data_IF_256392594832
#
_entry.id   IF_256392594832
#
_cell.length_a   1.000
_cell.length_b   1.000
_cell.length_c   1.000
_cell.angle_alpha   90.00
_cell.angle_beta   90.00
_cell.angle_gamma   90.00
#
_symmetry.space_group_name_H-M   'P 1'
#
loop_
_entity.id
_entity.type
_entity.pdbx_description
1 polymer ?
#
# COMPACT_ATOMS: atom_id res chain seq x y z
N UNK A 1 -3.64 -11.81 10.86
CA UNK A 1 -4.15 -12.17 12.16
C UNK A 1 -5.52 -11.44 12.11
N UNK A 2 -6.12 -12.32 12.73
CA UNK A 2 -7.90 -11.99 12.90
C UNK A 2 -8.00 -10.69 14.18
N UNK A 3 -8.31 -9.69 14.21
CA UNK A 3 -8.35 -8.65 15.19
C UNK A 3 -9.76 -8.25 14.74
N UNK A 4 -10.64 -8.32 16.04
CA UNK A 4 -12.12 -7.15 15.98
C UNK A 4 -13.15 -7.62 14.57
N UNK A 5 -13.24 -8.44 13.64
CA UNK A 5 -13.92 -8.90 12.48
C UNK A 5 -12.71 -8.68 11.23
N UNK A 6 -11.53 -8.60 11.12
CA UNK A 6 -10.84 -8.03 9.98
C UNK A 6 -9.56 -9.04 10.52
N UNK A 7 -8.96 -9.34 9.31
CA UNK A 7 -7.38 -9.42 9.52
C UNK A 7 -6.02 -8.52 9.01
N UNK A 8 -4.76 -9.32 9.81
CA UNK A 8 -3.85 -8.10 9.80
C UNK A 8 -2.93 -8.66 9.48
N UNK A 9 -1.87 -8.55 8.16
CA UNK A 9 -0.69 -8.75 7.75
C UNK A 9 0.71 -7.97 8.62
N UNK A 10 1.11 -8.41 9.37
CA UNK A 10 2.26 -7.97 10.25
C UNK A 10 3.38 -8.74 10.24
N UNK A 11 4.85 -7.79 9.76
CA UNK A 11 5.98 -8.57 9.81
C UNK A 11 6.16 -8.98 11.33
N UNK A 12 6.80 -10.51 11.44
CA UNK A 12 7.08 -11.31 12.60
C UNK A 12 7.69 -10.15 13.51
N UNK A 13 9.01 -9.45 13.35
CA UNK A 13 9.34 -8.59 14.29
C UNK A 13 9.13 -7.09 14.09
N UNK A 14 7.73 -6.92 13.59
CA UNK A 14 7.29 -5.59 13.79
C UNK A 14 6.93 -5.33 15.45
N UNK A 15 6.62 -4.02 15.40
CA UNK A 15 6.21 -3.85 16.93
C UNK A 15 4.79 -3.97 17.51
N UNK A 16 3.81 -3.95 16.49
CA UNK A 16 2.74 -4.54 16.35
C UNK A 16 2.57 -5.85 16.95
N UNK A 17 3.40 -6.63 15.79
CA UNK A 17 3.54 -8.27 16.38
C UNK A 17 3.78 -8.53 17.87
N UNK A 18 4.93 -7.48 18.10
CA UNK A 18 5.40 -7.79 19.47
C UNK A 18 3.84 -7.62 20.99
N UNK A 19 3.82 -6.82 20.57
CA UNK A 19 2.84 -5.52 21.45
C UNK A 19 2.01 -7.31 21.35
N UNK A 20 1.17 -7.38 20.38
CA UNK A 20 0.00 -8.26 20.31
C UNK A 20 0.46 -9.59 21.00
N UNK A 21 1.67 -9.58 20.48
CA UNK A 21 2.21 -11.40 20.84
C UNK A 21 2.44 -11.19 22.54
N UNK A 22 2.64 -10.00 23.35
CA UNK A 22 2.94 -10.24 24.17
C UNK A 22 1.56 -9.75 25.57
N UNK A 23 0.37 -8.99 24.85
CA UNK A 23 -0.93 -8.66 25.51
C UNK A 23 -1.37 -10.34 25.05
N UNK A 24 -1.47 -11.00 24.22
CA UNK A 24 -2.27 -12.35 24.03
C UNK A 24 -1.91 -13.23 25.31
N UNK A 25 -0.50 -13.22 25.70
CA UNK A 25 0.52 -14.01 26.55
C UNK A 25 0.05 -14.09 27.89
N UNK A 26 -0.27 -12.13 28.19
CA UNK A 26 -0.94 -12.25 28.98
C UNK A 26 -2.61 -12.98 29.50
N UNK A 27 -3.42 -12.63 28.38
CA UNK A 27 -5.18 -12.87 28.30
C UNK A 27 -4.82 -14.53 28.84
N UNK A 28 -4.24 -15.02 28.07
CA UNK A 28 -3.95 -16.36 28.55
C UNK A 28 -3.35 -17.62 29.23
N UNK A 29 -2.44 -16.47 29.97
CA UNK A 29 -1.29 -17.26 31.08
C UNK A 29 -1.64 -15.81 32.63
N UNK A 30 -2.04 -15.22 32.33
CA UNK A 30 -2.02 -14.03 33.37
C UNK A 30 -0.78 -13.04 33.85
N UNK A 31 0.22 -13.75 33.16
CA UNK A 31 1.53 -13.12 33.47
C UNK A 31 2.25 -12.48 31.91
N UNK A 32 2.84 -11.39 32.21
CA UNK A 32 3.71 -10.56 31.07
C UNK A 32 5.00 -11.46 31.00
N UNK A 33 5.17 -11.75 29.39
CA UNK A 33 6.17 -12.31 29.08
C UNK A 33 7.47 -11.70 29.23
N UNK A 34 8.50 -11.97 29.92
CA UNK A 34 9.79 -11.50 29.87
C UNK A 34 10.59 -11.66 28.55
N UNK A 35 11.21 -10.43 28.28
CA UNK A 35 12.16 -10.08 27.22
C UNK A 35 12.44 -11.10 26.47
N UNK A 36 13.16 -11.96 27.15
CA UNK A 36 13.69 -13.11 26.69
C UNK A 36 12.77 -14.33 26.16
N UNK A 37 11.82 -14.20 27.27
CA UNK A 37 10.67 -15.52 26.09
C UNK A 37 9.98 -15.14 24.82
N UNK A 38 9.66 -13.49 25.04
CA UNK A 38 9.44 -12.74 23.68
C UNK A 38 10.14 -13.27 22.59
N UNK A 39 11.63 -13.15 22.71
CA UNK A 39 12.53 -13.12 21.41
C UNK A 39 12.65 -14.29 21.55
N UNK A 40 12.30 -15.43 22.08
CA UNK A 40 12.70 -16.62 22.17
C UNK A 40 11.68 -17.61 21.05
N UNK A 41 10.29 -17.07 21.55
CA UNK A 41 9.15 -17.67 20.87
C UNK A 41 8.93 -16.31 19.49
N UNK A 42 9.50 -15.37 19.18
CA UNK A 42 9.18 -15.09 17.95
C UNK A 42 10.26 -15.86 16.99
N UNK A 43 11.66 -16.69 17.42
CA UNK A 43 12.67 -17.01 16.42
C UNK A 43 11.51 -18.60 16.32
N UNK A 44 10.77 -19.30 17.06
CA UNK A 44 10.44 -20.31 17.07
C UNK A 44 9.47 -20.28 15.85
N UNK A 45 8.67 -19.09 15.86
CA UNK A 45 7.81 -18.49 14.44
C UNK A 45 8.28 -18.25 13.25
N UNK A 46 9.13 -17.34 13.39
CA UNK A 46 10.23 -17.61 12.37
C UNK A 46 10.64 -19.01 11.73
N UNK A 47 11.09 -19.29 12.28
CA UNK A 47 11.60 -21.21 11.52
C UNK A 47 10.17 -21.74 11.41
N UNK A 48 9.18 -21.74 12.22
CA UNK A 48 8.10 -22.41 11.58
C UNK A 48 7.06 -21.71 10.51
N UNK A 49 7.26 -20.17 10.15
CA UNK A 49 6.73 -19.86 8.93
C UNK A 49 7.89 -20.19 7.88
N UNK A 50 8.90 -20.21 7.91
CA UNK A 50 10.07 -20.50 6.96
C UNK A 50 10.07 -22.21 6.06
N UNK A 51 9.72 -22.95 7.34
CA UNK A 51 10.34 -24.15 7.02
C UNK A 51 8.63 -24.76 6.68
N UNK A 52 7.48 -24.02 7.21
CA UNK A 52 6.15 -25.12 7.33
C UNK A 52 5.33 -24.17 6.11
N UNK A 53 5.36 -22.74 6.05
CA UNK A 53 4.12 -21.66 5.96
C UNK A 53 4.04 -21.70 3.98
N UNK A 54 3.03 -21.57 3.94
CA UNK A 54 3.19 -21.34 2.22
C UNK A 54 4.35 -20.24 2.05
N UNK A 55 4.45 -19.73 0.91
CA UNK A 55 5.35 -19.27 0.40
C UNK A 55 4.23 -17.79 -0.13
N UNK A 56 3.99 -16.66 0.12
CA UNK A 56 3.43 -15.64 -0.21
C UNK A 56 4.47 -14.36 -0.54
N UNK A 57 4.34 -13.50 -1.53
CA UNK A 57 4.34 -12.22 -2.06
C UNK A 57 3.37 -11.39 -0.99
N UNK A 58 4.16 -10.37 0.11
CA UNK A 58 3.28 -9.38 0.62
C UNK A 58 2.24 -8.46 -0.63
N UNK A 59 1.79 -7.47 -0.56
CA UNK A 59 1.47 -7.16 -1.58
C UNK A 59 1.28 -5.27 -0.80
N UNK A 60 1.73 -4.87 -0.82
CA UNK A 60 1.82 -3.09 -0.34
C UNK A 60 0.50 -2.45 -0.54
N UNK A 61 0.35 -1.87 -2.12
CA UNK A 61 -1.10 -1.02 -2.46
C UNK A 61 -2.05 -2.13 -3.03
N UNK A 62 -1.51 -2.44 -4.02
CA UNK A 62 -2.25 -3.20 -4.83
C UNK A 62 -1.64 -4.98 -4.72
N UNK A 63 -2.34 -5.47 -5.37
CA UNK A 63 -2.35 -6.86 -5.43
C UNK A 63 -2.81 -7.99 -6.52
N UNK A 64 -2.64 -8.92 -7.26
CA UNK A 64 -3.72 -9.27 -7.65
C UNK A 64 -3.61 -11.30 -7.62
N UNK A 65 -4.40 -11.84 -7.81
CA UNK A 65 -4.72 -13.35 -7.34
C UNK A 65 -6.38 -13.72 -8.25
N UNK A 66 -6.11 -14.37 -8.93
CA UNK A 66 -7.17 -15.16 -10.22
C UNK A 66 -7.77 -14.31 -11.42
N UNK A 67 -6.43 -13.54 -11.48
CA UNK A 67 -7.32 -12.78 -12.19
C UNK A 67 -7.85 -11.55 -11.93
N UNK A 68 -7.92 -11.33 -10.99
CA UNK A 68 -8.65 -9.95 -10.04
C UNK A 68 -7.52 -9.36 -9.70
N UNK A 69 -7.53 -7.56 -9.54
CA UNK A 69 -6.71 -7.17 -8.65
C UNK A 69 -7.24 -7.00 -7.52
N UNK A 70 -6.43 -6.53 -6.49
CA UNK A 70 -6.67 -6.03 -5.15
C UNK A 70 -6.11 -4.47 -4.91
N UNK A 71 -6.87 -3.66 -4.18
CA UNK A 71 -6.62 -2.28 -3.93
C UNK A 71 -7.05 -1.81 -2.22
N UNK A 72 -5.69 -1.99 -1.71
CA UNK A 72 -5.93 -1.49 -0.21
C UNK A 72 -6.14 -0.49 0.15
N UNK A 73 -7.49 0.03 1.16
CA UNK A 73 -7.69 1.17 0.82
C UNK A 73 -6.85 1.61 2.22
N UNK A 74 -6.48 0.78 2.67
CA UNK A 74 -5.56 1.07 4.50
C UNK A 74 -6.28 2.17 5.38
N UNK A 75 -7.45 1.62 5.33
CA UNK A 75 -8.38 2.64 6.34
C UNK A 75 -8.38 1.14 7.77
N UNK A 76 -9.20 1.90 9.02
CA UNK A 76 -8.73 1.20 9.87
C UNK A 76 -9.67 -0.15 9.87
N UNK A 77 -10.44 -0.38 8.89
CA UNK A 77 -11.19 -1.93 8.68
C UNK A 77 -10.67 -2.80 8.14
N UNK A 78 -9.21 -2.21 7.65
CA UNK A 78 -8.42 -3.64 6.65
C UNK A 78 -9.59 -3.54 5.31
N UNK A 79 -10.50 -2.76 4.98
CA UNK A 79 -10.89 -2.93 3.40
C UNK A 79 -9.91 -2.78 2.20
N UNK A 80 -10.78 -3.58 1.32
CA UNK A 80 -10.18 -3.66 0.36
C UNK A 80 -11.06 -3.65 -1.14
N UNK A 81 -10.90 -3.00 -2.57
CA UNK A 81 -11.53 -3.44 -3.43
C UNK A 81 -10.57 -3.90 -4.06
N UNK A 82 -11.42 -5.21 -4.47
CA UNK A 82 -11.93 -6.25 -5.34
C UNK A 82 -12.18 -5.80 -6.89
N UNK A 83 -11.06 -5.97 -8.26
CA UNK A 83 -11.40 -5.39 -9.28
C UNK A 83 -11.24 -6.59 -10.21
N UNK A 84 -12.60 -6.44 -10.99
CA UNK A 84 -12.42 -7.66 -12.19
C UNK A 84 -12.71 -7.08 -13.27
N UNK A 85 -12.67 -7.85 -14.60
CA UNK A 85 -12.84 -7.36 -15.83
C UNK A 85 -13.83 -6.68 -16.00
N UNK A 86 -15.13 -7.13 -14.83
CA UNK A 86 -16.62 -6.57 -15.24
C UNK A 86 -17.40 -5.52 -14.13
N UNK A 87 -16.33 -5.83 -13.45
CA UNK A 87 -17.27 -5.17 -11.88
C UNK A 87 -16.09 -4.89 -11.04
N UNK A 88 -16.13 -4.11 -10.04
CA UNK A 88 -15.47 -3.96 -9.00
C UNK A 88 -16.34 -3.83 -7.40
N UNK A 89 -16.25 -4.32 -6.53
CA UNK A 89 -16.42 -4.17 -5.13
C UNK A 89 -15.47 -4.06 -3.93
N UNK A 90 -16.27 -3.39 -3.19
CA UNK A 90 -15.65 -3.47 -1.76
C UNK A 90 -15.62 -4.96 -0.77
N UNK A 91 -14.77 -5.09 -0.19
CA UNK A 91 -14.48 -6.61 0.60
C UNK A 91 -14.34 -5.78 2.06
N UNK A 92 -15.20 -6.36 3.06
CA UNK A 92 -15.43 -5.80 4.27
C UNK A 92 -14.34 -6.74 5.10
N UNK A 93 -14.08 -7.98 4.69
CA UNK A 93 -12.97 -9.28 4.78
C UNK A 93 -12.84 -9.88 3.73
N UNK A 94 -11.33 -9.84 3.73
CA UNK A 94 -10.63 -10.67 2.88
C UNK A 94 -9.42 -11.18 3.90
N UNK A 95 -8.57 -12.23 2.75
CA UNK A 95 -7.29 -12.60 2.64
C UNK A 95 -6.26 -12.24 2.35
N UNK A 96 -6.32 -11.53 1.35
CA UNK A 96 -5.62 -10.54 0.98
C UNK A 96 -4.42 -10.00 1.64
N UNK A 97 -2.96 -10.33 1.19
CA UNK A 97 -1.69 -10.58 2.03
C UNK A 97 -0.78 -8.69 1.99
N UNK A 98 -1.88 -7.71 1.99
CA UNK A 98 -1.63 -7.01 2.43
C UNK A 98 -0.42 -6.26 3.64
N UNK A 99 0.23 -5.83 3.47
CA UNK A 99 1.56 -5.55 4.25
C UNK A 99 1.34 -3.91 4.25
N UNK A 100 0.81 -2.96 5.70
CA UNK A 100 0.86 -1.67 6.26
C UNK A 100 2.06 -1.30 6.22
N UNK A 101 3.16 0.42 5.55
CA UNK A 101 4.20 1.10 6.51
C UNK A 101 3.17 2.04 7.07
N UNK A 102 4.08 2.42 7.76
CA UNK A 102 3.92 3.58 8.86
C UNK A 102 3.05 4.80 7.98
N UNK A 103 4.03 4.92 6.91
CA UNK A 103 3.86 5.71 6.29
C UNK A 103 2.52 6.12 5.10
N UNK A 104 1.78 5.12 5.18
CA UNK A 104 0.67 4.75 3.81
C UNK A 104 -0.74 5.46 4.98
N UNK A 105 -1.18 5.70 3.76
CA UNK A 105 -2.70 7.07 4.62
C UNK A 105 -3.68 6.24 3.84
N UNK A 106 -5.10 6.21 3.83
CA UNK A 106 -5.82 5.84 3.81
C UNK A 106 -6.07 6.61 2.41
N UNK A 107 -7.41 5.67 1.36
CA UNK A 107 -7.61 6.34 0.07
C UNK A 107 -9.24 6.24 0.70
N UNK A 108 -10.04 7.20 0.11
CA UNK A 108 -11.50 6.99 0.46
C UNK A 108 -12.08 5.86 -0.22
N UNK A 109 -13.16 5.83 0.10
CA UNK A 109 -14.12 4.62 -0.42
C UNK A 109 -14.60 5.14 -1.71
N UNK A 110 -14.00 4.18 -2.70
CA UNK A 110 -14.81 4.64 -3.98
C UNK A 110 -16.17 4.94 -4.41
N UNK A 111 -16.85 5.44 -5.39
CA UNK A 111 -17.64 5.70 -5.69
C UNK A 111 -18.25 5.65 -6.86
N UNK A 112 -19.28 5.35 -7.55
CA UNK A 112 -19.52 5.22 -9.04
C UNK A 112 -20.36 6.59 -9.40
N UNK A 113 -19.84 7.00 -10.20
CA UNK A 113 -20.81 8.06 -11.10
C UNK A 113 -19.90 9.17 -11.62
N UNK A 114 -18.68 9.64 -11.19
CA UNK A 114 -17.76 10.92 -12.02
C UNK A 114 -16.93 10.29 -13.27
N UNK A 115 -17.02 11.67 -13.64
CA UNK A 115 -16.29 11.40 -14.93
C UNK A 115 -15.09 11.49 -14.52
N UNK A 116 -13.59 11.18 -14.93
CA UNK A 116 -12.19 10.84 -15.16
C UNK A 116 -12.07 12.17 -15.85
N UNK A 117 -13.08 12.71 -16.61
CA UNK A 117 -12.10 14.53 -16.79
C UNK A 117 -12.56 15.37 -15.61
N UNK A 118 -13.08 15.16 -15.14
CA UNK A 118 -12.92 16.24 -13.48
C UNK A 118 -11.56 16.11 -13.01
N UNK A 119 -10.79 14.77 -13.42
CA UNK A 119 -9.61 15.51 -13.18
C UNK A 119 -9.03 16.56 -13.86
N UNK A 120 -9.38 17.16 -14.52
CA UNK A 120 -8.55 18.24 -15.60
C UNK A 120 -9.12 19.41 -14.55
N UNK A 121 -9.85 19.13 -13.77
CA UNK A 121 -9.34 20.69 -13.13
C UNK A 121 -8.66 20.41 -11.74
N UNK A 122 -8.12 19.37 -11.85
CA UNK A 122 -6.80 19.27 -10.80
C UNK A 122 -5.26 19.77 -11.85
N UNK A 123 -5.81 19.42 -12.79
CA UNK A 123 -3.98 18.85 -13.76
C UNK A 123 -3.88 20.22 -14.34
N UNK A 124 -3.06 20.82 -14.63
CA UNK A 124 -2.40 22.06 -15.56
C UNK A 124 -2.06 21.38 -16.58
N UNK A 125 -2.29 20.84 -17.70
CA UNK A 125 -1.97 19.93 -18.65
C UNK A 125 -2.09 20.82 -20.11
N UNK A 126 -0.97 20.96 -20.58
CA UNK A 126 -0.78 21.80 -22.21
C UNK A 126 -1.47 21.29 -23.18
N UNK A 127 -1.58 19.83 -23.60
CA UNK A 127 -2.36 19.38 -24.38
C UNK A 127 -3.35 18.34 -24.35
N UNK A 128 -4.09 17.63 -24.74
CA UNK A 128 -4.78 16.47 -24.83
C UNK A 128 -4.34 15.15 -24.48
N UNK A 129 -2.75 15.25 -25.35
CA UNK A 129 -2.39 13.81 -25.13
C UNK A 129 -1.60 13.43 -23.68
N UNK A 130 -0.95 15.06 -22.93
CA UNK A 130 -0.48 15.03 -21.61
C UNK A 130 -1.25 14.55 -20.83
N UNK A 131 -2.52 15.05 -20.51
CA UNK A 131 -3.35 14.66 -19.70
C UNK A 131 -4.34 13.11 -19.83
N UNK A 132 -4.20 12.17 -21.08
CA UNK A 132 -4.09 10.55 -21.54
C UNK A 132 -3.02 10.20 -21.12
N UNK A 133 -1.98 10.46 -21.19
CA UNK A 133 -0.54 10.00 -20.31
C UNK A 133 -0.52 10.10 -19.21
N UNK A 134 -1.36 10.98 -18.01
CA UNK A 134 -1.66 11.06 -16.87
C UNK A 134 -2.40 9.96 -16.12
N UNK A 135 -3.76 10.23 -17.05
CA UNK A 135 -4.67 8.82 -16.82
C UNK A 135 -3.90 7.41 -16.81
N UNK A 136 -3.32 7.58 -18.45
CA UNK A 136 -2.59 5.73 -18.59
C UNK A 136 -2.09 5.57 -17.36
N UNK A 137 -1.10 6.32 -16.67
CA UNK A 137 -0.03 6.45 -15.87
C UNK A 137 -1.33 5.97 -14.77
N UNK A 138 -2.06 6.25 -14.14
CA UNK A 138 -2.76 6.50 -12.95
C UNK A 138 -3.29 4.60 -12.85
N UNK A 139 -4.02 4.44 -14.16
CA UNK A 139 -4.53 2.47 -14.44
C UNK A 139 -3.18 1.77 -14.40
N UNK A 140 -2.21 2.44 -14.68
CA UNK A 140 -0.69 1.55 -14.91
C UNK A 140 -0.54 1.19 -13.38
N UNK A 141 -0.73 2.29 -12.47
CA UNK A 141 -0.22 2.38 -11.08
C UNK A 141 -1.12 1.34 -10.65
N UNK A 142 -2.21 1.20 -10.80
CA UNK A 142 -2.91 0.05 -10.00
C UNK A 142 -2.59 -1.16 -10.64
N UNK A 143 -1.82 -1.87 -11.33
CA UNK A 143 -1.56 -2.84 -12.02
C UNK A 143 -1.00 -3.42 -9.84
N UNK A 144 -0.66 -4.85 -10.34
CA UNK A 144 0.22 -5.71 -9.32
C UNK A 144 1.58 -5.67 -9.77
N UNK A 145 1.82 -5.67 -10.97
CA UNK A 145 3.39 -5.92 -11.16
C UNK A 145 3.45 -5.08 -12.37
N UNK A 146 5.23 -5.01 -12.41
CA UNK A 146 5.55 -3.91 -13.84
C UNK A 146 5.20 -4.84 -15.34
N UNK A 147 5.94 -4.21 -15.92
CA UNK A 147 6.67 -3.04 -16.07
C UNK A 147 6.30 -1.86 -16.12
N UNK A 148 6.51 -0.66 -14.91
CA UNK A 148 4.99 0.23 -14.87
C UNK A 148 5.99 1.36 -15.30
N UNK A 149 5.13 2.15 -16.31
CA UNK A 149 5.70 3.59 -16.81
C UNK A 149 6.17 4.71 -15.96
N UNK A 150 7.18 5.41 -15.77
CA UNK A 150 7.28 6.73 -15.28
C UNK A 150 6.79 7.42 -15.90
N UNK A 151 6.72 8.62 -15.01
CA UNK A 151 5.82 9.84 -15.32
C UNK A 151 6.52 11.11 -15.37
N UNK A 152 7.04 11.66 -16.45
CA UNK A 152 8.07 12.62 -15.74
C UNK A 152 7.28 14.00 -16.61
N UNK A 153 7.32 14.90 -15.33
CA UNK A 153 6.25 16.07 -15.18
C UNK A 153 7.11 17.33 -15.57
N UNK A 154 7.19 17.93 -16.66
CA UNK A 154 7.95 18.96 -16.89
C UNK A 154 6.91 20.19 -17.51
N UNK A 155 7.69 21.48 -17.32
CA UNK A 155 6.87 22.76 -17.20
C UNK A 155 7.95 23.51 -16.13
N UNK A 156 7.69 24.92 -16.76
CA UNK A 156 8.35 26.07 -16.00
C UNK A 156 8.50 26.38 -14.51
N UNK A 157 9.06 27.21 -14.10
CA UNK A 157 8.50 27.42 -12.65
C UNK A 157 7.24 27.68 -12.21
N UNK A 158 6.76 27.56 -11.51
CA UNK A 158 5.31 27.91 -11.18
C UNK A 158 4.08 27.49 -11.50
N UNK A 159 4.55 26.41 -12.54
CA UNK A 159 3.03 25.29 -13.17
C UNK A 159 2.80 24.36 -12.70
N UNK A 160 2.65 24.35 -11.35
CA UNK A 160 1.93 23.43 -10.64
C UNK A 160 2.69 21.92 -10.81
N UNK A 161 3.57 21.54 -11.13
CA UNK A 161 4.49 20.13 -11.08
C UNK A 161 4.15 19.53 -9.79
N UNK A 162 4.46 19.90 -8.70
CA UNK A 162 4.68 19.34 -7.66
C UNK A 162 3.35 19.05 -7.16
N UNK A 163 1.93 20.15 -7.60
CA UNK A 163 1.01 19.73 -6.90
C UNK A 163 -0.05 18.77 -7.91
N UNK A 164 0.75 18.85 -9.26
CA UNK A 164 0.10 17.67 -10.18
C UNK A 164 0.70 16.10 -9.34
N UNK A 165 2.09 16.40 -9.30
CA UNK A 165 2.93 14.99 -8.80
C UNK A 165 2.13 14.25 -7.07
N UNK A 166 1.42 15.39 -6.12
CA UNK A 166 0.66 15.24 -5.30
C UNK A 166 -0.42 14.73 -5.64
N UNK A 167 -1.22 15.09 -6.51
CA UNK A 167 -2.76 14.65 -6.53
C UNK A 167 -3.03 13.40 -7.11
N UNK A 168 -1.56 12.95 -8.10
CA UNK A 168 -1.51 11.62 -9.20
C UNK A 168 -1.67 10.61 -7.78
N UNK A 169 -0.29 10.53 -7.06
CA UNK A 169 -0.44 10.44 -5.73
C UNK A 169 -1.51 9.78 -4.82
N UNK A 170 -1.67 10.94 -4.29
CA UNK A 170 -3.01 10.80 -4.04
C UNK A 170 -4.39 9.86 -4.06
N UNK A 171 -4.35 9.64 -5.63
CA UNK A 171 -5.10 9.05 -6.32
C UNK A 171 -5.10 7.21 -5.98
N UNK A 172 -3.80 6.99 -5.98
CA UNK A 172 -3.04 5.41 -6.24
C UNK A 172 -2.68 5.44 -4.84
N UNK A 173 -1.59 5.65 -4.10
CA UNK A 173 -0.86 5.73 -3.22
C UNK A 173 -0.93 6.92 -2.25
N UNK A 174 -1.75 7.53 -1.37
CA UNK A 174 -1.58 8.58 -0.77
C UNK A 174 -0.63 8.25 0.37
N UNK A 175 0.42 9.17 1.05
CA UNK A 175 1.53 9.01 2.05
C UNK A 175 2.11 9.75 2.65
N UNK A 176 2.29 9.90 3.95
CA UNK A 176 2.98 10.90 4.89
C UNK A 176 4.19 11.82 3.75
N UNK A 177 4.53 11.06 3.53
CA UNK A 177 5.93 11.70 2.31
C UNK A 177 4.91 11.55 1.06
N UNK A 178 4.78 12.63 0.26
CA UNK A 178 3.85 12.53 -0.97
C UNK A 178 4.88 12.95 -1.32
N UNK A 179 5.60 14.12 -2.04
CA UNK A 179 6.86 13.63 -2.51
C UNK A 179 8.37 13.77 -1.58
N UNK A 180 9.49 13.02 -1.75
CA UNK A 180 10.53 13.04 -1.27
C UNK A 180 11.69 13.42 -1.96
N UNK A 181 12.82 13.80 -1.57
CA UNK A 181 13.93 13.89 -1.99
C UNK A 181 14.99 13.15 -3.29
N UNK A 182 15.11 13.38 -4.05
CA UNK A 182 15.53 12.63 -4.78
C UNK A 182 16.69 11.40 -4.31
N UNK A 183 16.91 9.82 -4.32
CA UNK A 183 17.58 9.45 -3.35
C UNK A 183 19.19 9.69 -3.31
N UNK A 184 19.71 8.99 -2.37
CA UNK A 184 21.66 9.60 -2.70
C UNK A 184 22.27 8.52 -3.73
N UNK A 185 21.64 6.99 -3.56
CA UNK A 185 22.15 6.33 -4.08
C UNK A 185 20.90 5.42 -4.42
N UNK A 186 20.93 3.72 -4.59
CA UNK A 186 20.51 2.78 -5.23
C UNK A 186 19.70 2.12 -3.74
N UNK A 187 20.47 2.27 -2.97
CA UNK A 187 19.81 1.54 -1.55
C UNK A 187 18.95 2.13 -0.82
N UNK A 188 18.82 3.62 -1.19
CA UNK A 188 17.81 4.61 -0.81
C UNK A 188 16.48 4.59 -1.54
N UNK A 189 16.87 4.36 -3.01
CA UNK A 189 15.88 4.15 -3.33
C UNK A 189 14.71 2.72 -3.40
N UNK A 190 15.81 1.86 -3.05
CA UNK A 190 15.28 0.54 -2.83
C UNK A 190 14.35 0.40 -1.19
N UNK A 191 15.07 0.75 -0.23
CA UNK A 191 14.53 1.15 0.90
C UNK A 191 13.09 2.28 0.85
N UNK A 192 12.83 3.40 0.22
CA UNK A 192 11.59 3.50 -0.17
C UNK A 192 10.63 3.26 -0.88
N UNK A 193 11.01 2.19 -2.07
CA UNK A 193 10.24 1.24 -2.66
C UNK A 193 9.68 0.36 -2.32
N UNK A 194 10.83 -0.64 -1.07
CA UNK A 194 9.84 -1.45 0.00
C UNK A 194 8.92 -0.73 0.76
N UNK A 195 8.95 0.56 0.99
CA UNK A 195 7.66 0.82 1.61
C UNK A 195 6.63 2.11 1.11
N UNK A 196 6.86 2.31 -0.18
CA UNK A 196 5.58 2.45 -0.93
C UNK A 196 5.65 1.85 -2.29
N UNK A 197 4.33 2.07 -2.48
CA UNK A 197 3.24 1.43 -3.97
C UNK A 197 4.12 2.37 -5.05
N UNK A 198 3.73 3.46 -4.96
CA UNK A 198 4.15 4.93 -5.54
C UNK A 198 5.28 5.73 -5.28
N UNK A 199 6.62 6.47 -5.77
CA UNK A 199 7.47 7.30 -5.66
C UNK A 199 7.46 8.57 -6.52
N UNK A 200 7.68 9.31 -5.49
CA UNK A 200 7.53 10.46 -6.23
C UNK A 200 8.52 11.48 -5.86
N UNK A 201 9.66 12.40 -7.10
CA UNK A 201 10.31 12.81 -6.67
C UNK A 201 10.55 13.98 -7.17
#
# INVERSE_FOLDING_TARGET
>A
YPIAGHSENWPIRSQNFKRWLAARAFEEMGLAPGAQALEDTLRVLEARATNEGPERAPWLRTGSRDGKIYLDLCDASWRCVEISPLEWRLLERHDAPFIRSSAMRPLPEPEAGESIDTLRTFLNTAEEGDFRLAVAWLVAALRDRGPYPILAINGEQGTGKSNASRILRSLVDPNAAPIRATPRDERDLIVAAYNSHALVF
#
